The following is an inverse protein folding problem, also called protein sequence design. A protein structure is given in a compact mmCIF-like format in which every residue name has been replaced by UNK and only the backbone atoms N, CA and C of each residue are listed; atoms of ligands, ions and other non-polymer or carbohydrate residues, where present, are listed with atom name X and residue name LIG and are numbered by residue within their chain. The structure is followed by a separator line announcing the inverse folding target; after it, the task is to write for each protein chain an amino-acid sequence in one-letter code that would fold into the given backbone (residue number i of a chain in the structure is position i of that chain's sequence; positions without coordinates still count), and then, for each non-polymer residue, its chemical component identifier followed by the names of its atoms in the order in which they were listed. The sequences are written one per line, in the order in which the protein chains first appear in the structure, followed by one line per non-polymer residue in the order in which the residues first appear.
data_IF_462949523027
#
_entry.id   IF_462949523027
#
_cell.length_a   1.000
_cell.length_b   1.000
_cell.length_c   1.000
_cell.angle_alpha   90.00
_cell.angle_beta   90.00
_cell.angle_gamma   90.00
#
_symmetry.space_group_name_H-M   'P 1'
#
loop_
_entity.id
_entity.type
_entity.pdbx_description
1 polymer ?
#
# COMPACT_ATOMS: atom_id res chain seq x y z
N UNK A 1 -19.84 -50.31 33.35
CA UNK A 1 -20.08 -50.38 35.25
C UNK A 1 -19.92 -50.00 35.83
N UNK A 2 -19.94 -48.97 36.55
CA UNK A 2 -19.51 -48.30 37.72
C UNK A 2 -18.04 -47.82 38.37
N UNK A 3 -17.90 -46.20 38.26
CA UNK A 3 -18.38 -45.62 40.10
C UNK A 3 -18.12 -46.46 41.23
N UNK A 4 -17.47 -46.02 42.43
CA UNK A 4 -17.57 -44.36 43.01
C UNK A 4 -16.59 -44.43 43.48
N UNK A 5 -16.06 -43.46 44.18
CA UNK A 5 -16.57 -41.49 44.47
C UNK A 5 -14.98 -40.87 44.65
N UNK A 6 -15.41 -39.63 44.88
CA UNK A 6 -14.92 -38.12 45.23
C UNK A 6 -15.49 -37.81 46.71
N UNK A 7 -15.38 -37.02 47.78
CA UNK A 7 -15.00 -35.50 47.67
C UNK A 7 -13.99 -34.78 48.60
N UNK A 8 -13.56 -33.52 48.23
CA UNK A 8 -13.51 -32.55 48.72
C UNK A 8 -12.59 -32.06 50.03
N UNK A 9 -12.28 -30.84 50.85
CA UNK A 9 -12.79 -29.71 50.71
C UNK A 9 -11.78 -28.85 50.77
N UNK A 10 -11.75 -27.31 50.27
CA UNK A 10 -11.16 -26.00 50.52
C UNK A 10 -9.73 -25.92 51.59
N UNK A 11 -9.15 -24.71 50.91
CA UNK A 11 -8.82 -23.25 52.23
C UNK A 11 -8.45 -22.31 50.70
N UNK A 12 -8.87 -20.99 51.00
CA UNK A 12 -8.91 -19.77 49.95
C UNK A 12 -7.91 -19.21 51.01
N UNK A 13 -7.29 -18.25 50.60
CA UNK A 13 -6.43 -17.03 51.68
C UNK A 13 -6.64 -15.53 50.48
N UNK A 14 -7.64 -14.96 51.12
CA UNK A 14 -7.71 -13.44 50.91
C UNK A 14 -6.41 -12.62 51.68
N UNK A 15 -5.84 -11.58 51.11
CA UNK A 15 -5.23 -10.80 51.72
C UNK A 15 -5.94 -9.05 51.70
N UNK A 16 -6.57 -9.11 52.67
CA UNK A 16 -7.18 -7.40 52.77
C UNK A 16 -6.32 -6.94 53.38
N UNK A 17 -5.87 -5.15 52.71
CA UNK A 17 -5.00 -4.10 53.40
C UNK A 17 -6.02 -3.21 53.42
N UNK A 18 -5.75 -2.55 54.64
CA UNK A 18 -7.09 -2.19 55.42
C UNK A 18 -6.66 -0.57 54.69
N UNK A 19 -7.70 0.70 54.57
CA UNK A 19 -7.79 1.66 54.61
C UNK A 19 -8.06 2.35 55.52
N UNK A 20 -7.41 4.04 55.37
CA UNK A 20 -7.23 4.48 56.53
C UNK A 20 -6.39 6.01 56.08
N UNK A 21 -7.16 7.02 56.29
CA UNK A 21 -6.98 8.66 55.80
C UNK A 21 -8.05 9.57 55.97
N UNK A 22 -7.64 10.67 56.79
CA UNK A 22 -8.86 11.86 57.55
C UNK A 22 -9.77 12.65 56.64
N UNK A 23 -10.95 12.87 56.67
CA UNK A 23 -11.73 13.77 56.28
C UNK A 23 -10.81 15.82 56.32
N UNK A 24 -11.26 16.55 55.79
CA UNK A 24 -11.54 18.36 55.92
C UNK A 24 -11.52 18.77 54.31
N UNK A 25 -12.09 19.98 53.99
CA UNK A 25 -13.46 20.14 53.79
C UNK A 25 -13.42 20.71 51.94
N UNK A 26 -14.77 21.15 51.65
CA UNK A 26 -14.55 21.44 50.29
C UNK A 26 -13.89 23.23 49.94
N UNK A 27 -13.73 23.59 49.40
CA UNK A 27 -13.03 25.21 48.72
C UNK A 27 -14.00 25.25 47.37
N UNK A 28 -14.26 26.24 47.49
CA UNK A 28 -15.10 26.60 46.17
C UNK A 28 -13.91 27.60 45.46
N UNK A 29 -13.73 27.68 43.33
CA UNK A 29 -13.35 28.18 42.93
C UNK A 29 -14.08 28.46 42.13
N UNK A 30 -14.01 29.55 41.13
CA UNK A 30 -15.04 30.39 40.07
C UNK A 30 -14.80 29.84 38.63
N UNK A 31 -15.88 30.17 37.68
CA UNK A 31 -15.73 30.05 36.48
C UNK A 31 -14.46 31.28 35.46
N UNK A 32 -13.25 30.09 35.20
CA UNK A 32 -12.53 31.25 34.05
C UNK A 32 -12.44 30.83 32.64
N UNK A 33 -13.37 31.56 31.76
CA UNK A 33 -13.51 31.87 30.31
C UNK A 33 -12.02 31.96 29.79
N UNK A 34 -11.67 30.26 29.35
CA UNK A 34 -10.37 30.29 28.12
C UNK A 34 -10.41 31.06 27.11
N UNK A 35 -10.71 32.06 26.47
CA UNK A 35 -10.21 32.50 25.17
C UNK A 35 -8.96 31.46 24.12
N UNK A 36 -9.70 30.50 23.08
CA UNK A 36 -8.69 29.98 22.11
C UNK A 36 -8.35 30.98 21.16
N UNK A 37 -6.86 31.55 20.85
CA UNK A 37 -6.48 32.36 20.04
C UNK A 37 -6.38 31.39 18.70
N UNK A 38 -7.45 31.98 17.81
CA UNK A 38 -7.14 31.27 16.52
C UNK A 38 -5.80 31.55 15.37
N UNK A 39 -4.75 30.79 15.57
CA UNK A 39 -3.88 30.61 14.17
C UNK A 39 -4.01 30.37 13.26
N UNK A 40 -4.12 31.61 11.90
CA UNK A 40 -4.50 31.67 11.01
C UNK A 40 -2.83 30.96 10.17
N UNK A 41 -3.25 29.58 9.94
CA UNK A 41 -1.72 28.95 9.22
C UNK A 41 -1.91 29.31 7.33
N UNK A 42 -1.38 30.03 7.23
CA UNK A 42 -1.07 30.71 6.04
C UNK A 42 -0.34 29.63 5.26
N UNK A 43 -1.38 29.03 3.82
CA UNK A 43 -0.99 27.42 3.44
C UNK A 43 -0.21 28.10 2.38
N UNK A 44 1.07 28.58 2.14
CA UNK A 44 1.95 28.13 0.98
C UNK A 44 2.42 26.40 0.91
N UNK A 45 1.43 25.93 0.41
CA UNK A 45 1.92 24.21 -0.46
C UNK A 45 3.33 24.36 -1.61
N UNK A 46 4.31 24.66 -0.65
CA UNK A 46 5.58 24.07 -1.78
C UNK A 46 5.90 22.12 -1.26
N UNK A 47 5.83 21.54 -1.86
CA UNK A 47 5.99 20.14 -1.35
C UNK A 47 7.92 20.06 -0.86
N UNK A 48 8.13 20.67 0.30
CA UNK A 48 9.39 20.41 0.88
C UNK A 48 9.79 18.79 0.91
N UNK A 49 10.56 17.95 0.99
CA UNK A 49 11.09 17.01 0.72
C UNK A 49 12.30 17.30 1.84
N UNK A 50 11.63 16.57 2.94
CA UNK A 50 13.21 16.65 4.05
C UNK A 50 13.92 15.49 4.12
N UNK A 51 15.05 16.00 3.41
CA UNK A 51 16.36 15.13 3.68
C UNK A 51 16.58 15.35 5.04
N UNK A 52 16.54 13.85 6.09
CA UNK A 52 17.11 13.22 6.69
C UNK A 52 18.54 12.23 6.20
N UNK A 53 19.34 12.91 6.23
CA UNK A 53 20.64 11.95 5.33
C UNK A 53 20.95 10.66 6.52
N UNK A 54 20.57 9.79 6.35
CA UNK A 54 21.25 8.57 6.87
C UNK A 54 22.58 8.66 6.71
N UNK A 55 23.45 7.60 7.93
CA UNK A 55 24.85 7.40 8.63
C UNK A 55 25.10 6.40 7.76
N UNK A 56 24.57 5.76 6.56
CA UNK A 56 24.38 4.39 5.66
C UNK A 56 25.92 4.86 5.07
N UNK A 57 26.84 3.85 4.32
CA UNK A 57 27.34 3.87 3.18
C UNK A 57 26.51 4.51 2.09
N UNK A 58 26.67 4.72 0.74
CA UNK A 58 25.55 5.51 0.20
C UNK A 58 25.89 4.38 -1.10
N UNK A 59 25.17 3.67 -1.48
CA UNK A 59 24.85 2.78 -2.32
C UNK A 59 24.21 3.20 -3.75
N UNK A 60 24.66 2.27 -4.56
CA UNK A 60 23.95 2.31 -5.84
C UNK A 60 22.93 1.02 -6.21
N UNK A 61 21.78 1.45 -7.05
CA UNK A 61 20.35 0.66 -6.75
C UNK A 61 19.91 1.10 -7.97
N UNK A 62 19.54 -0.38 -8.48
CA UNK A 62 19.19 -0.77 -9.71
C UNK A 62 17.54 -1.10 -9.31
N UNK A 63 16.55 -0.43 -10.17
CA UNK A 63 15.15 -0.67 -10.03
C UNK A 63 14.56 -1.11 -11.33
N UNK A 64 14.58 -2.45 -11.35
CA UNK A 64 13.34 -2.90 -12.41
C UNK A 64 12.31 -2.75 -12.21
N UNK A 65 11.63 -1.68 -13.22
CA UNK A 65 10.36 -1.05 -12.80
C UNK A 65 9.43 -2.02 -14.07
N UNK A 66 8.37 -2.26 -13.64
CA UNK A 66 6.94 -2.27 -14.60
C UNK A 66 6.59 -1.72 -15.51
N UNK A 67 6.41 -1.75 -16.90
CA UNK A 67 5.59 -1.01 -17.99
C UNK A 67 4.49 -0.45 -18.06
N UNK A 68 3.76 -0.72 -16.46
CA UNK A 68 2.36 -0.62 -16.66
C UNK A 68 1.59 -1.23 -15.32
N UNK A 69 0.37 -0.74 -15.02
CA UNK A 69 -0.47 -0.89 -14.05
C UNK A 69 0.04 -0.27 -12.35
N UNK A 70 -0.55 0.26 -11.22
CA UNK A 70 -0.68 0.44 -9.99
C UNK A 70 0.73 -0.02 -9.16
N UNK A 71 1.75 -0.79 -9.77
CA UNK A 71 3.09 -1.28 -9.35
C UNK A 71 3.80 -0.29 -10.08
N UNK A 72 3.85 0.06 -11.30
CA UNK A 72 4.63 1.37 -11.63
C UNK A 72 5.36 2.54 -10.66
N UNK A 73 4.11 2.71 -9.90
CA UNK A 73 4.24 4.05 -9.21
C UNK A 73 5.29 3.55 -8.49
N UNK A 74 5.77 2.59 -7.46
CA UNK A 74 6.31 1.90 -6.45
C UNK A 74 7.65 2.57 -7.09
N UNK A 75 8.18 1.89 -8.21
CA UNK A 75 9.47 2.54 -8.42
C UNK A 75 9.72 3.68 -8.62
N UNK A 76 8.64 4.22 -9.15
CA UNK A 76 9.12 6.11 -8.98
C UNK A 76 9.03 6.88 -7.54
N UNK A 77 8.28 6.41 -6.76
CA UNK A 77 8.37 6.77 -5.59
C UNK A 77 9.66 6.19 -4.48
N UNK A 78 10.19 4.97 -4.93
CA UNK A 78 11.32 4.35 -4.35
C UNK A 78 12.59 4.82 -4.50
N UNK A 79 12.57 5.20 -6.13
CA UNK A 79 13.67 6.12 -6.74
C UNK A 79 13.79 7.81 -6.52
N UNK A 80 12.70 8.28 -5.56
CA UNK A 80 12.49 9.41 -5.16
C UNK A 80 13.17 9.75 -3.83
N UNK A 81 12.70 8.55 -3.27
CA UNK A 81 13.05 8.06 -1.71
C UNK A 81 14.63 8.09 -1.39
N UNK A 82 15.35 6.94 -2.40
CA UNK A 82 16.27 6.81 -2.89
C UNK A 82 17.34 7.80 -3.22
N UNK A 83 17.18 8.61 -3.83
CA UNK A 83 17.71 9.69 -4.36
C UNK A 83 17.72 11.26 -3.40
N UNK A 84 17.06 11.37 -1.98
CA UNK A 84 16.49 11.91 -1.41
C UNK A 84 17.44 11.73 -0.04
N UNK A 85 17.57 10.42 0.13
CA UNK A 85 18.68 9.73 1.20
C UNK A 85 20.20 10.21 0.90
N UNK A 86 20.25 10.18 -0.84
CA UNK A 86 21.65 10.44 -1.00
C UNK A 86 22.07 9.06 -2.11
N UNK A 87 21.14 8.18 -2.03
CA UNK A 87 21.89 7.15 -3.21
C UNK A 87 21.93 7.45 -4.64
N UNK A 88 22.61 6.57 -5.65
CA UNK A 88 22.96 6.33 -6.57
C UNK A 88 21.57 5.77 -7.28
N UNK A 89 20.83 6.29 -8.26
CA UNK A 89 19.82 5.31 -8.54
C UNK A 89 19.58 5.04 -10.38
N UNK A 90 19.35 4.04 -10.91
CA UNK A 90 19.17 3.70 -12.14
C UNK A 90 17.68 3.33 -12.42
N UNK A 91 16.60 3.81 -12.98
CA UNK A 91 15.37 3.10 -13.06
C UNK A 91 15.15 2.39 -14.46
N UNK A 92 15.60 1.13 -14.50
CA UNK A 92 14.97 0.29 -15.91
C UNK A 92 13.68 -0.13 -16.17
N UNK A 93 13.05 0.64 -16.87
CA UNK A 93 11.88 0.84 -17.02
C UNK A 93 11.33 -0.61 -18.23
N UNK A 94 10.78 -1.43 -18.12
CA UNK A 94 10.31 -2.39 -19.15
C UNK A 94 9.75 -2.21 -20.44
N UNK A 95 10.17 -2.40 -21.64
CA UNK A 95 9.51 -2.36 -22.79
C UNK A 95 10.40 -0.93 -23.59
N UNK A 96 9.57 0.42 -24.48
CA UNK A 96 10.48 1.15 -25.30
C UNK A 96 9.89 2.46 -24.54
N UNK A 97 11.25 3.57 -24.61
CA UNK A 97 10.93 4.76 -24.30
C UNK A 97 10.09 5.49 -24.82
N UNK A 98 9.48 5.38 -26.40
CA UNK A 98 8.70 6.19 -27.39
C UNK A 98 7.52 5.55 -27.03
N UNK A 99 7.12 4.36 -26.23
CA UNK A 99 5.62 3.72 -26.21
C UNK A 99 4.65 5.07 -25.52
N UNK A 100 3.74 4.51 -26.24
CA UNK A 100 2.57 5.48 -25.59
C UNK A 100 2.10 5.27 -23.87
N UNK A 101 2.50 4.21 -23.49
CA UNK A 101 2.59 4.42 -21.88
C UNK A 101 3.37 5.12 -21.22
N UNK A 102 4.68 6.00 -21.68
CA UNK A 102 5.73 6.33 -21.14
C UNK A 102 5.13 7.85 -21.02
N UNK A 103 4.00 8.19 -22.32
CA UNK A 103 3.01 9.61 -22.26
C UNK A 103 2.56 9.67 -21.12
N UNK A 104 2.25 8.67 -20.20
CA UNK A 104 1.44 8.56 -18.88
C UNK A 104 1.81 8.61 -17.41
N UNK A 105 1.33 8.82 -16.49
CA UNK A 105 2.11 8.48 -15.06
C UNK A 105 2.07 6.85 -14.53
N UNK A 106 3.43 7.04 -13.97
CA UNK A 106 4.40 7.78 -13.99
C UNK A 106 5.15 8.77 -14.48
N UNK A 107 5.35 7.39 -15.97
CA UNK A 107 6.30 7.42 -16.63
C UNK A 107 6.81 9.08 -17.44
N UNK A 108 5.78 9.94 -17.46
CA UNK A 108 5.66 11.11 -18.00
C UNK A 108 6.34 11.98 -17.13
N UNK A 109 6.31 11.69 -15.67
CA UNK A 109 7.11 12.52 -14.32
C UNK A 109 8.85 12.08 -14.16
N UNK A 110 8.82 11.00 -15.29
CA UNK A 110 10.66 10.80 -14.47
C UNK A 110 11.83 11.68 -14.97
N UNK A 111 11.39 13.09 -15.47
CA UNK A 111 12.06 14.31 -15.19
C UNK A 111 12.62 14.65 -14.46
N UNK A 112 11.20 14.18 -13.34
CA UNK A 112 11.69 14.58 -11.65
C UNK A 112 12.68 13.34 -10.87
N UNK A 113 13.16 12.45 -11.43
CA UNK A 113 13.86 11.35 -10.96
C UNK A 113 15.48 11.80 -12.01
N UNK A 114 15.56 12.16 -13.07
CA UNK A 114 17.07 13.06 -13.43
C UNK A 114 17.33 14.28 -13.39
N UNK A 115 15.86 15.39 -12.79
CA UNK A 115 16.57 16.23 -12.37
C UNK A 115 16.86 16.19 -11.07
N UNK A 116 16.14 15.02 -10.67
CA UNK A 116 17.29 14.68 -9.21
C UNK A 116 18.31 13.94 -9.15
N UNK A 117 19.31 14.08 -10.48
CA UNK A 117 20.41 13.05 -10.61
C UNK A 117 20.33 11.52 -10.64
N UNK A 118 18.89 10.93 -10.75
CA UNK A 118 18.97 9.91 -11.26
C UNK A 118 18.91 9.27 -12.44
N UNK A 119 18.99 7.61 -13.11
CA UNK A 119 18.99 7.69 -14.27
C UNK A 119 17.89 7.23 -14.86
N UNK A 120 17.48 7.16 -16.20
CA UNK A 120 16.34 5.85 -16.54
C UNK A 120 16.72 5.61 -18.15
N UNK A 121 16.47 4.14 -17.75
CA UNK A 121 16.39 3.38 -18.80
C UNK A 121 15.47 2.19 -19.70
N UNK A 122 15.80 2.02 -20.47
CA UNK A 122 14.54 1.15 -20.91
C UNK A 122 15.26 -0.17 -21.81
N UNK A 123 14.29 -1.08 -21.97
CA UNK A 123 15.00 -2.44 -22.84
C UNK A 123 14.15 -3.70 -22.26
N UNK A 124 14.67 -4.73 -22.10
CA UNK A 124 14.12 -6.15 -21.87
C UNK A 124 14.77 -6.82 -20.35
N UNK A 125 14.12 -6.98 -19.66
CA UNK A 125 14.74 -7.31 -18.50
C UNK A 125 15.83 -8.95 -18.65
N UNK A 126 15.34 -9.53 -19.17
CA UNK A 126 16.26 -10.75 -20.22
C UNK A 126 17.39 -9.60 -20.83
N UNK A 127 17.78 -8.86 -20.68
CA UNK A 127 19.09 -8.62 -21.47
C UNK A 127 19.62 -7.69 -20.55
N UNK A 128 19.61 -7.54 -19.27
CA UNK A 128 19.75 -6.14 -18.46
C UNK A 128 21.20 -5.84 -18.11
N UNK A 129 22.10 -6.69 -18.56
CA UNK A 129 23.30 -6.38 -18.57
C UNK A 129 23.80 -5.49 -19.64
N UNK A 130 22.92 -5.84 -20.93
CA UNK A 130 23.11 -4.99 -22.03
C UNK A 130 22.78 -3.43 -21.73
N UNK A 131 21.59 -3.36 -21.08
CA UNK A 131 20.56 -1.88 -21.18
C UNK A 131 21.21 -1.37 -20.02
N UNK A 132 21.62 -1.70 -18.50
CA UNK A 132 22.93 -1.15 -17.65
C UNK A 132 24.42 -0.94 -18.29
N UNK A 133 24.97 -1.77 -19.46
CA UNK A 133 26.28 -2.02 -19.54
C UNK A 133 27.19 -1.94 -18.68
N UNK A 134 28.05 -1.25 -18.42
CA UNK A 134 29.42 -1.54 -17.77
C UNK A 134 29.42 -1.09 -15.73
N UNK A 135 27.78 -0.45 -15.37
CA UNK A 135 27.39 -0.58 -14.43
C UNK A 135 27.33 -1.28 -13.28
N UNK A 136 28.13 -1.27 -12.19
CA UNK A 136 27.69 -2.12 -10.80
C UNK A 136 26.80 -1.50 -10.08
N UNK A 137 26.19 -2.03 -9.43
CA UNK A 137 25.05 -1.95 -8.52
C UNK A 137 25.23 -2.90 -6.98
N UNK A 138 24.99 -2.12 -5.91
CA UNK A 138 24.94 -2.79 -4.19
C UNK A 138 23.96 -3.54 -4.18
N UNK A 139 22.92 -3.17 -4.35
CA UNK A 139 21.24 -3.70 -4.74
C UNK A 139 20.40 -3.27 -6.16
N UNK A 140 19.64 -4.63 -6.24
CA UNK A 140 18.39 -4.75 -7.13
C UNK A 140 17.56 -4.68 -6.46
N UNK A 141 16.18 -3.65 -7.07
CA UNK A 141 14.88 -4.21 -6.54
C UNK A 141 13.97 -4.89 -8.11
N UNK A 142 13.36 -5.93 -8.06
CA UNK A 142 12.65 -5.97 -9.31
C UNK A 142 11.19 -6.23 -8.57
N UNK A 143 10.23 -4.98 -9.19
CA UNK A 143 9.12 -4.58 -9.29
C UNK A 143 8.47 -4.46 -10.74
N UNK A 144 8.89 -5.57 -11.24
CA UNK A 144 8.43 -6.32 -12.84
C UNK A 144 7.71 -7.73 -12.66
N UNK A 145 8.33 -8.32 -11.75
CA UNK A 145 8.20 -10.17 -12.11
C UNK A 145 6.75 -10.13 -11.66
N UNK A 146 6.48 -11.29 -12.25
CA UNK A 146 5.27 -11.64 -11.54
C UNK A 146 5.02 -13.12 -11.61
N UNK A 147 6.85 -14.15 -12.18
CA UNK A 147 6.82 -15.43 -11.85
C UNK A 147 7.99 -15.59 -12.04
N UNK A 148 8.41 -16.73 -12.08
CA UNK A 148 10.24 -17.55 -12.04
C UNK A 148 11.09 -16.76 -13.63
N UNK A 149 10.45 -16.92 -14.19
CA UNK A 149 11.07 -17.05 -15.87
C UNK A 149 11.17 -15.63 -15.72
N UNK A 150 9.64 -14.37 -15.65
CA UNK A 150 10.36 -13.05 -16.06
C UNK A 150 11.39 -12.51 -14.92
N UNK A 151 11.36 -12.77 -13.67
CA UNK A 151 12.31 -12.43 -12.57
C UNK A 151 13.98 -13.46 -13.11
N UNK A 152 14.16 -14.34 -13.23
CA UNK A 152 15.37 -15.30 -13.26
C UNK A 152 16.36 -15.01 -14.01
N UNK A 153 15.93 -13.66 -15.17
CA UNK A 153 16.99 -13.18 -15.93
C UNK A 153 17.77 -12.10 -15.36
N UNK A 154 17.32 -11.85 -14.11
CA UNK A 154 17.50 -10.15 -13.77
C UNK A 154 18.14 -10.85 -12.05
N UNK A 155 18.00 -11.83 -11.62
CA UNK A 155 18.33 -12.42 -10.46
C UNK A 155 19.40 -13.05 -10.54
N UNK A 156 19.63 -13.58 -11.62
CA UNK A 156 21.09 -14.71 -12.42
C UNK A 156 22.16 -13.38 -12.62
N UNK A 157 21.82 -12.75 -13.24
CA UNK A 157 22.53 -11.05 -13.61
C UNK A 157 22.80 -10.50 -12.67
N UNK A 158 22.15 -10.55 -11.95
CA UNK A 158 22.54 -9.37 -10.34
C UNK A 158 23.36 -10.40 -9.34
N UNK A 159 23.50 -11.86 -9.46
CA UNK A 159 24.38 -12.89 -8.82
C UNK A 159 25.53 -12.66 -9.38
N UNK A 160 25.60 -12.81 -10.77
CA UNK A 160 26.74 -13.18 -11.54
C UNK A 160 27.81 -11.85 -11.74
N UNK A 161 27.17 -10.79 -11.58
CA UNK A 161 27.45 -9.18 -11.54
C UNK A 161 28.11 -8.20 -9.77
N UNK A 162 27.84 -9.81 -9.16
CA UNK A 162 28.50 -8.90 -7.84
C UNK A 162 27.28 -8.28 -6.93
N UNK A 163 26.56 -8.18 -7.42
CA UNK A 163 25.22 -7.83 -6.33
C UNK A 163 25.38 -8.23 -4.66
N UNK A 164 25.19 -7.39 -4.02
CA UNK A 164 24.84 -7.38 -2.41
C UNK A 164 23.71 -8.06 -2.16
N UNK A 165 22.63 -7.15 -2.46
CA UNK A 165 21.19 -7.43 -2.01
C UNK A 165 20.05 -7.50 -2.77
N UNK A 166 19.37 -8.34 -2.80
CA UNK A 166 18.16 -8.59 -3.78
C UNK A 166 16.54 -8.43 -3.41
N UNK A 167 16.02 -7.41 -3.54
CA UNK A 167 15.04 -6.91 -2.86
C UNK A 167 13.77 -7.43 -4.92
N UNK A 168 12.80 -7.90 -3.82
CA UNK A 168 11.60 -8.02 -4.68
C UNK A 168 9.97 -7.59 -4.73
N UNK A 169 9.40 -6.93 -5.59
CA UNK A 169 7.83 -6.57 -5.50
C UNK A 169 7.30 -7.59 -5.40
N UNK A 170 6.98 -9.03 -4.12
CA UNK A 170 5.72 -10.02 -4.36
C UNK A 170 4.57 -9.50 -4.56
N UNK A 171 3.41 -10.05 -3.48
CA UNK A 171 1.72 -9.15 -3.55
C UNK A 171 1.45 -10.03 -2.27
N UNK A 172 0.74 -9.38 -1.26
CA UNK A 172 -0.46 -9.90 -0.36
C UNK A 172 -1.52 -10.74 -1.04
N UNK A 173 -1.36 -10.73 -2.20
CA UNK A 173 -2.64 -11.16 -2.68
C UNK A 173 -2.08 -12.34 -3.07
N UNK A 174 -1.13 -13.29 -2.55
CA UNK A 174 -1.40 -14.75 -2.38
C UNK A 174 -1.17 -15.21 -1.34
N UNK A 175 -1.67 -14.74 -0.25
CA UNK A 175 -2.40 -15.57 0.99
C UNK A 175 -3.71 -16.15 0.51
N UNK A 176 -4.29 -17.46 1.22
CA UNK A 176 -5.18 -18.23 1.29
C UNK A 176 -5.87 -16.89 2.12
N UNK A 177 -7.35 -17.21 2.35
CA UNK A 177 -8.43 -16.76 3.20
C UNK A 177 -7.87 -17.41 4.34
N UNK A 178 -8.15 -16.30 5.75
CA UNK A 178 -8.01 -16.67 7.01
C UNK A 178 -9.32 -16.56 7.72
N UNK A 179 -9.82 -17.59 8.60
CA UNK A 179 -10.58 -16.84 9.97
C UNK A 179 -10.01 -15.79 10.78
N UNK A 180 -8.60 -15.59 11.07
CA UNK A 180 -8.32 -14.91 12.16
C UNK A 180 -7.28 -13.61 11.30
N UNK A 181 -7.98 -12.62 10.36
CA UNK A 181 -7.43 -11.32 9.99
C UNK A 181 -7.48 -10.21 10.51
N UNK A 182 -6.04 -9.23 10.78
CA UNK A 182 -5.06 -9.42 9.18
C UNK A 182 -4.35 -10.56 9.05
N UNK A 183 -4.22 -10.50 8.28
CA UNK A 183 -2.97 -11.42 7.38
C UNK A 183 -1.51 -10.69 7.66
N UNK A 184 -0.98 -11.45 8.09
CA UNK A 184 0.90 -11.46 9.02
C UNK A 184 1.73 -12.24 8.17
N UNK A 185 2.94 -11.75 8.22
CA UNK A 185 4.21 -12.58 7.50
C UNK A 185 4.43 -13.78 8.35
N UNK A 186 4.23 -14.63 7.26
CA UNK A 186 4.15 -16.61 7.66
C UNK A 186 2.98 -16.95 7.86
N UNK A 187 1.99 -16.65 7.65
CA UNK A 187 0.52 -17.35 7.26
C UNK A 187 0.44 -18.09 5.79
N UNK A 188 -0.31 -18.71 5.86
CA UNK A 188 -0.15 -20.08 4.89
C UNK A 188 -1.02 -19.10 3.60
N UNK A 189 0.31 -19.20 1.98
CA UNK A 189 0.21 -18.89 0.81
C UNK A 189 -0.21 -20.25 -0.01
N UNK A 190 -0.84 -19.77 -0.88
CA UNK A 190 -1.30 -20.52 -2.37
C UNK A 190 0.40 -20.95 -2.73
N UNK A 191 0.23 -22.18 -2.56
CA UNK A 191 1.41 -22.63 -2.76
C UNK A 191 1.98 -23.07 -4.71
N UNK A 192 0.87 -22.75 -5.47
CA UNK A 192 0.84 -22.42 -6.62
C UNK A 192 0.81 -21.19 -7.44
N UNK A 193 1.22 -20.35 -6.29
CA UNK A 193 1.22 -18.54 -6.12
C UNK A 193 2.66 -18.19 -7.19
N UNK A 194 2.60 -18.43 -8.43
CA UNK A 194 3.88 -17.81 -9.37
C UNK A 194 5.18 -17.16 -8.29
N UNK A 195 4.35 -15.68 -7.59
CA UNK A 195 5.34 -14.90 -6.68
C UNK A 195 6.27 -15.87 -5.51
N UNK A 196 5.70 -16.99 -5.23
CA UNK A 196 6.08 -17.96 -4.21
C UNK A 196 7.22 -18.88 -4.80
N UNK A 197 7.21 -18.98 -5.75
CA UNK A 197 8.10 -19.35 -6.42
C UNK A 197 9.90 -18.40 -6.88
N UNK A 198 9.45 -17.18 -6.98
CA UNK A 198 10.59 -15.95 -6.93
C UNK A 198 11.02 -15.97 -5.56
N UNK A 199 10.17 -15.66 -4.53
CA UNK A 199 10.72 -15.78 -3.19
C UNK A 199 11.40 -16.84 -2.74
N UNK A 200 11.53 -17.99 -3.24
CA UNK A 200 12.54 -19.20 -2.77
C UNK A 200 13.25 -18.88 -3.58
N UNK A 201 13.33 -18.98 -5.14
CA UNK A 201 14.33 -18.63 -5.74
C UNK A 201 15.74 -17.33 -5.19
N UNK A 202 15.28 -16.79 -5.02
CA UNK A 202 15.55 -15.22 -4.52
C UNK A 202 16.48 -15.31 -3.16
N UNK A 203 15.36 -16.37 -2.34
CA UNK A 203 16.31 -16.63 -0.87
C UNK A 203 17.47 -18.05 -0.62
N UNK A 204 17.27 -18.97 -1.84
CA UNK A 204 18.46 -19.65 -2.40
C UNK A 204 19.61 -18.90 -2.69
N UNK A 205 19.60 -17.58 -3.93
CA UNK A 205 20.86 -17.24 -4.37
C UNK A 205 20.71 -15.83 -4.22
N UNK A 206 20.58 -15.17 -2.91
CA UNK A 206 21.16 -14.33 -2.03
C UNK A 206 21.11 -14.34 -0.43
N UNK A 207 22.38 -13.84 -0.10
CA UNK A 207 22.51 -14.12 1.73
C UNK A 207 21.80 -12.51 1.90
N UNK A 208 21.56 -11.71 1.29
CA UNK A 208 21.18 -10.53 1.23
C UNK A 208 19.60 -10.64 0.62
N UNK A 209 18.55 -10.52 0.75
CA UNK A 209 17.45 -10.70 0.22
C UNK A 209 16.02 -10.26 0.92
N UNK A 210 15.14 -9.67 0.65
CA UNK A 210 14.02 -9.70 1.11
C UNK A 210 13.04 -9.22 0.28
N UNK A 211 11.62 -9.89 0.54
CA UNK A 211 10.40 -9.60 -0.38
C UNK A 211 9.24 -8.94 0.17
N UNK A 212 8.68 -7.90 -0.68
CA UNK A 212 8.03 -7.10 -0.16
C UNK A 212 6.74 -7.49 -0.73
N UNK A 213 5.02 -7.29 -0.01
CA UNK A 213 3.84 -7.90 -0.34
C UNK A 213 3.25 -6.69 -0.55
N UNK A 214 3.03 -5.84 -0.85
CA UNK A 214 1.79 -4.67 -1.18
C UNK A 214 0.20 -5.33 -1.26
N UNK A 215 -0.53 -4.51 -1.31
CA UNK A 215 -1.85 -4.54 -1.95
C UNK A 215 -2.14 -3.53 -2.59
N UNK A 216 -3.20 -3.04 -2.52
CA UNK A 216 -4.00 -1.55 -3.28
C UNK A 216 -2.77 -0.70 -2.38
N UNK A 217 -2.75 0.73 -3.17
CA UNK A 217 -2.11 1.50 -3.04
C UNK A 217 -2.76 3.09 -3.75
N UNK A 218 -2.14 4.10 -3.44
CA UNK A 218 -2.84 5.16 -3.79
C UNK A 218 -1.50 6.05 -4.30
N UNK A 219 -1.54 6.92 -4.32
CA UNK A 219 -0.60 8.52 -4.27
C UNK A 219 -0.28 8.79 -6.12
N UNK A 220 -0.10 10.23 -5.74
CA UNK A 220 -0.09 11.75 -7.22
C UNK A 220 1.14 10.56 -7.89
N UNK A 221 0.63 10.23 -9.27
CA UNK A 221 1.00 9.56 -10.49
C UNK A 221 0.95 8.23 -10.20
N UNK A 222 -0.15 7.73 -9.78
CA UNK A 222 -0.57 5.93 -9.79
C UNK A 222 -1.65 6.09 -11.19
N UNK A 223 -1.89 5.30 -12.17
CA UNK A 223 -2.09 4.95 -13.36
C UNK A 223 -3.49 4.05 -13.00
N UNK A 224 -3.67 3.68 -12.11
CA UNK A 224 -4.47 2.58 -11.92
C UNK A 224 -6.22 3.40 -11.08
N UNK A 225 -7.28 3.42 -12.06
CA UNK A 225 -8.27 3.86 -11.38
C UNK A 225 -8.72 2.89 -10.38
N UNK A 226 -8.47 3.68 -8.93
CA UNK A 226 -9.58 3.12 -7.91
C UNK A 226 -10.10 4.07 -7.08
N UNK A 227 -9.66 5.09 -6.95
CA UNK A 227 -10.22 6.36 -6.23
C UNK A 227 -11.34 7.18 -7.05
N UNK A 228 -10.21 7.47 -8.36
CA UNK A 228 -11.53 7.85 -9.11
C UNK A 228 -12.52 7.12 -10.06
N UNK A 229 -12.65 6.05 -9.25
CA UNK A 229 -13.89 5.18 -9.61
C UNK A 229 -15.37 5.39 -8.38
N UNK A 230 -14.10 6.06 -7.17
CA UNK A 230 -15.35 6.60 -6.38
C UNK A 230 -15.75 8.27 -6.63
N UNK A 231 -14.73 9.05 -7.10
CA UNK A 231 -14.88 10.63 -7.54
C UNK A 231 -15.96 10.51 -8.96
N UNK A 232 -15.96 9.60 -9.82
CA UNK A 232 -16.56 9.47 -10.86
C UNK A 232 -18.19 9.88 -10.47
N UNK A 233 -18.41 8.83 -9.39
CA UNK A 233 -19.73 9.00 -9.56
C UNK A 233 -20.24 10.08 -8.22
N UNK A 234 -19.95 10.51 -6.97
CA UNK A 234 -19.52 11.10 -6.04
C UNK A 234 -19.97 12.82 -6.71
N UNK A 235 -19.02 13.09 -7.74
CA UNK A 235 -19.06 14.48 -8.68
C UNK A 235 -20.34 14.49 -9.19
N UNK A 236 -20.94 13.64 -10.05
CA UNK A 236 -21.79 13.55 -10.81
C UNK A 236 -23.35 13.09 -9.74
N UNK A 237 -23.37 13.00 -8.53
CA UNK A 237 -24.00 12.94 -7.85
C UNK A 237 -25.30 11.18 -7.62
N UNK A 238 -24.18 10.28 -8.49
CA UNK A 238 -24.46 9.22 -8.49
C UNK A 238 -24.58 8.45 -7.25
N UNK A 239 -25.72 7.45 -7.51
CA UNK A 239 -25.65 6.18 -6.16
C UNK A 239 -24.22 5.38 -6.80
N UNK A 240 -23.04 4.91 -5.68
CA UNK A 240 -22.15 4.27 -5.62
C UNK A 240 -22.75 2.76 -5.56
N UNK A 241 -22.76 1.64 -6.40
CA UNK A 241 -23.03 0.36 -6.24
C UNK A 241 -21.93 -0.54 -5.49
N UNK A 242 -22.20 -1.01 -4.31
CA UNK A 242 -21.03 -1.60 -3.52
C UNK A 242 -21.50 -3.22 -3.34
N UNK A 243 -20.45 -3.97 -3.69
CA UNK A 243 -21.53 -5.15 -3.93
C UNK A 243 -20.92 -5.61 -2.64
N UNK A 244 -21.93 -6.94 -2.36
CA UNK A 244 -21.91 -7.48 -0.72
C UNK A 244 -22.49 -6.51 0.58
N UNK A 245 -22.16 -6.37 1.60
CA UNK A 245 -22.61 -5.38 2.86
C UNK A 245 -21.68 -4.49 2.78
N UNK A 246 -20.78 -4.04 1.86
CA UNK A 246 -19.77 -3.06 1.78
C UNK A 246 -19.00 -2.97 3.55
N UNK A 247 -18.71 -3.58 4.15
CA UNK A 247 -18.10 -3.86 5.80
C UNK A 247 -16.84 -5.05 5.23
N UNK A 248 -16.32 -5.07 3.95
CA UNK A 248 -15.11 -6.28 3.48
C UNK A 248 -14.28 -5.34 3.71
N UNK A 249 -13.17 -5.58 4.77
CA UNK A 249 -11.80 -4.64 4.70
C UNK A 249 -10.81 -5.25 3.56
N UNK A 250 -10.05 -3.61 4.09
CA UNK A 250 -9.07 -3.74 2.65
C UNK A 250 -7.88 -2.53 3.10
N UNK A 251 -6.26 -3.19 2.89
CA UNK A 251 -5.65 -1.76 3.25
C UNK A 251 -5.43 -0.60 1.61
N UNK A 252 -5.97 0.50 1.95
CA UNK A 252 -5.46 1.74 1.40
C UNK A 252 -4.34 2.51 1.79
N UNK A 253 -2.89 1.98 0.78
CA UNK A 253 -1.88 2.43 1.30
C UNK A 253 -1.09 3.79 0.49
N UNK A 254 -0.55 4.72 1.08
CA UNK A 254 -0.26 5.51 0.35
C UNK A 254 1.17 5.12 -0.60
N UNK A 255 1.88 5.33 -1.01
CA UNK A 255 3.27 4.43 -1.96
C UNK A 255 4.14 5.24 -1.22
N UNK A 256 4.35 6.65 -0.85
CA UNK A 256 5.43 7.06 -0.01
C UNK A 256 5.57 6.27 1.25
N UNK A 257 4.67 5.70 1.74
CA UNK A 257 5.08 4.75 3.24
C UNK A 257 5.89 3.44 2.19
N UNK A 258 5.12 2.38 1.92
CA UNK A 258 5.80 1.82 0.73
C UNK A 258 7.21 2.15 0.20
N UNK A 259 7.34 2.75 -0.15
CA UNK A 259 8.80 3.34 -0.47
C UNK A 259 9.68 3.71 0.48
N UNK A 260 9.38 4.25 1.21
CA UNK A 260 10.01 4.48 2.61
C UNK A 260 10.29 3.15 3.82
N UNK A 261 9.50 1.89 3.61
CA UNK A 261 10.13 0.14 3.96
C UNK A 261 11.23 0.05 3.26
N UNK A 262 10.52 -0.17 1.74
CA UNK A 262 11.93 -0.37 0.86
C UNK A 262 13.40 0.61 1.03
N UNK A 263 13.40 1.67 1.15
CA UNK A 263 14.52 2.53 1.62
C UNK A 263 15.01 2.12 2.99
N UNK A 264 14.08 1.62 4.30
CA UNK A 264 15.11 0.90 5.36
C UNK A 264 15.70 -0.21 5.49
N UNK A 265 14.75 -0.95 4.38
CA UNK A 265 15.42 -2.33 3.73
C UNK A 265 16.47 -2.20 3.34
N UNK A 266 17.02 -1.05 2.30
CA UNK A 266 18.08 -0.71 1.67
C UNK A 266 19.32 0.30 3.03
N UNK A 267 18.78 0.88 3.86
CA UNK A 267 19.85 1.31 4.66
C UNK A 267 20.08 0.21 5.72
N UNK A 268 19.26 -0.66 6.36
CA UNK A 268 19.34 -1.50 7.34
C UNK A 268 19.22 -2.92 6.61
N UNK A 269 20.40 -3.45 5.44
CA UNK A 269 20.48 -4.86 4.73
C UNK A 269 20.70 -6.21 6.11
N UNK A 270 21.49 -5.59 7.07
CA UNK A 270 21.57 -6.82 8.36
C UNK A 270 20.25 -7.51 8.77
N UNK A 271 19.09 -5.99 8.82
CA UNK A 271 18.03 -6.64 9.35
C UNK A 271 17.08 -7.36 8.74
N UNK A 272 16.73 -6.36 7.10
CA UNK A 272 16.21 -7.10 5.91
C UNK A 272 16.29 -8.58 5.78
N UNK A 273 17.96 -8.69 5.48
CA UNK A 273 17.79 -10.06 4.87
C UNK A 273 16.92 -11.04 5.48
N UNK A 274 16.60 -12.11 4.87
CA UNK A 274 16.17 -13.60 4.74
C UNK A 274 14.44 -12.86 5.27
N UNK A 275 14.13 -11.63 5.09
CA UNK A 275 12.88 -11.39 5.44
C UNK A 275 11.54 -11.18 4.63
N UNK A 276 10.40 -11.03 4.86
CA UNK A 276 9.42 -11.18 3.98
C UNK A 276 8.53 -10.00 4.77
N UNK A 277 7.88 -8.78 3.94
CA UNK A 277 7.60 -7.68 4.64
C UNK A 277 6.27 -7.53 4.06
N UNK A 278 5.27 -7.63 4.27
CA UNK A 278 3.63 -6.89 3.93
C UNK A 278 3.40 -5.11 4.16
N UNK A 279 3.62 -4.94 2.92
CA UNK A 279 3.82 -3.53 2.43
C UNK A 279 2.69 -2.61 2.12
N UNK A 280 2.13 -2.84 3.37
CA UNK A 280 0.76 -1.93 3.62
C UNK A 280 0.28 -0.63 4.50
N UNK A 281 -0.34 -0.12 4.60
CA UNK A 281 -0.61 0.77 5.83
C UNK A 281 -0.90 0.24 6.91
N UNK A 282 -1.07 1.15 7.50
CA UNK A 282 -1.41 0.61 9.36
C UNK A 282 -2.88 0.13 9.59
N UNK A 283 -3.67 0.59 8.70
CA UNK A 283 -5.26 0.78 9.00
C UNK A 283 -5.79 0.28 7.44
N UNK A 284 -6.47 -0.75 7.54
CA UNK A 284 -7.75 -1.01 6.72
C UNK A 284 -8.59 0.19 6.88
N UNK A 285 -9.45 -0.48 5.80
CA UNK A 285 -10.52 0.79 5.21
C UNK A 285 -11.81 -0.12 5.29
N UNK A 286 -13.15 0.24 5.27
CA UNK A 286 -14.27 -1.13 4.65
C UNK A 286 -14.42 -0.51 3.74
N UNK A 287 -14.91 -0.99 2.76
CA UNK A 287 -15.60 -0.42 1.21
C UNK A 287 -16.35 0.51 1.32
N UNK A 288 -17.36 0.71 2.24
CA UNK A 288 -18.10 1.59 2.83
C UNK A 288 -17.45 2.67 2.65
N UNK A 289 -16.41 2.65 3.66
CA UNK A 289 -15.28 3.66 4.56
C UNK A 289 -15.18 4.20 3.41
N UNK A 290 -14.18 3.90 2.29
CA UNK A 290 -13.37 4.31 1.27
C UNK A 290 -14.83 5.34 0.60
N UNK A 291 -15.67 4.92 0.30
CA UNK A 291 -16.97 5.96 -0.40
C UNK A 291 -16.73 7.02 0.65
N UNK A 292 -17.21 6.97 1.73
CA UNK A 292 -17.50 7.99 2.73
C UNK A 292 -15.84 9.10 2.42
N UNK A 293 -14.70 8.32 2.61
CA UNK A 293 -13.26 9.00 2.67
C UNK A 293 -13.41 9.90 1.43
N UNK A 294 -13.69 8.80 0.34
CA UNK A 294 -14.03 10.37 -0.99
C UNK A 294 -14.69 10.90 -0.85
N UNK A 295 -15.85 10.85 -0.46
CA UNK A 295 -17.16 11.91 -0.33
C UNK A 295 -16.03 13.08 0.68
N UNK A 296 -15.75 12.56 1.69
CA UNK A 296 -15.48 13.74 2.24
C UNK A 296 -13.84 14.51 1.76
N UNK A 297 -13.17 14.03 0.90
CA UNK A 297 -12.24 14.60 0.52
C UNK A 297 -12.72 15.41 -0.67
N UNK A 298 -14.03 14.95 -1.35
CA UNK A 298 -14.67 15.64 -2.42
C UNK A 298 -15.36 17.07 -1.50
N UNK A 299 -15.64 17.23 -0.52
CA UNK A 299 -16.21 17.65 -0.11
C UNK A 299 -18.14 17.67 -0.37
N UNK A 300 -18.70 16.25 -0.77
CA UNK A 300 -19.64 15.87 -0.93
C UNK A 300 -20.72 14.99 -0.54
N UNK A 301 -21.97 14.69 -0.62
CA UNK A 301 -22.79 13.65 0.08
C UNK A 301 -22.39 12.98 -0.95
N UNK A 302 -22.57 11.43 -0.32
CA UNK A 302 -22.71 10.05 -0.55
C UNK A 302 -23.74 9.58 -0.23
N UNK A 303 -24.13 8.48 -1.57
CA UNK A 303 -25.41 7.36 -1.78
C UNK A 303 -24.80 6.42 -1.79
N UNK A 304 -24.62 5.54 -0.62
CA UNK A 304 -24.32 4.06 -0.81
C UNK A 304 -25.27 3.05 -1.21
N UNK A 305 -25.16 2.49 -2.25
CA UNK A 305 -26.34 1.20 -2.56
C UNK A 305 -25.66 -0.29 -2.49
N UNK A 306 -25.89 -0.96 -1.32
CA UNK A 306 -25.59 -2.68 -1.63
C UNK A 306 -26.32 -3.24 -2.60
N UNK A 307 -25.94 -4.46 -3.27
CA UNK A 307 -26.56 -5.40 -3.97
C UNK A 307 -25.70 -6.90 -3.92
N UNK A 308 -26.28 -8.32 -4.02
CA UNK A 308 -25.65 -9.40 -4.48
C UNK A 308 -25.62 -9.22 -6.06
N UNK A 309 -24.15 -9.63 -6.31
CA UNK A 309 -24.13 -9.28 -7.58
C UNK A 309 -24.16 -10.96 -8.03
N UNK A 310 -24.51 -12.11 -7.41
CA UNK A 310 -24.54 -13.27 -7.74
C UNK A 310 -26.36 -13.74 -8.00
N UNK A 311 -27.34 -12.47 -7.06
CA UNK A 311 -28.83 -12.50 -7.46
C UNK A 311 -29.11 -11.70 -8.48
N UNK A 312 -28.57 -10.77 -9.09
CA UNK A 312 -28.70 -9.93 -10.22
C UNK A 312 -27.92 -10.39 -11.70
N UNK A 313 -26.90 -11.48 -11.23
CA UNK A 313 -25.97 -12.11 -12.60
C UNK A 313 -24.82 -11.40 -13.09
N UNK A 314 -24.45 -9.90 -12.15
CA UNK A 314 -23.38 -9.27 -12.84
C UNK A 314 -22.02 -9.86 -12.17
N UNK A 315 -20.82 -9.82 -12.75
CA UNK A 315 -19.65 -10.24 -12.46
C UNK A 315 -19.08 -8.58 -11.74
N UNK A 316 -19.05 -8.92 -10.10
CA UNK A 316 -18.25 -7.99 -9.32
C UNK A 316 -16.88 -7.09 -9.47
N UNK A 317 -15.87 -8.49 -9.95
CA UNK A 317 -14.86 -7.64 -10.52
C UNK A 317 -14.43 -6.71 -11.25
N UNK A 318 -15.13 -6.35 -12.66
CA UNK A 318 -15.99 -5.83 -13.38
C UNK A 318 -16.50 -4.47 -13.32
N UNK A 319 -17.67 -5.04 -12.21
CA UNK A 319 -18.10 -3.50 -11.64
C UNK A 319 -17.83 -2.78 -10.65
N UNK A 320 -16.59 -3.53 -9.79
CA UNK A 320 -16.00 -2.84 -8.60
C UNK A 320 -14.72 -2.68 -8.47
N UNK A 321 -13.58 -1.84 -8.23
CA UNK A 321 -12.31 -1.68 -8.30
C UNK A 321 -11.43 -2.38 -7.21
N UNK A 322 -11.87 -3.02 -6.09
CA UNK A 322 -11.51 -4.04 -4.87
C UNK A 322 -11.94 -5.27 -4.99
N UNK A 323 -11.24 -5.98 -4.36
CA UNK A 323 -11.77 -8.05 -3.96
C UNK A 323 -13.07 -7.43 -3.61
N UNK A 324 -14.42 -8.15 -3.64
CA UNK A 324 -15.25 -8.28 -2.97
C UNK A 324 -15.42 -9.51 -1.74
N UNK A 325 -14.34 -9.37 -0.65
CA UNK A 325 -13.73 -10.23 0.40
C UNK A 325 -12.93 -9.62 1.57
N UNK A 326 -12.72 -9.72 2.56
CA UNK A 326 -11.59 -9.14 3.51
C UNK A 326 -10.19 -9.55 2.66
N UNK A 327 -9.55 -8.40 1.93
CA UNK A 327 -8.30 -8.50 1.89
C UNK A 327 -7.20 -7.36 2.55
N UNK A 328 -6.75 -7.90 3.76
CA UNK A 328 -5.97 -7.25 4.53
C UNK A 328 -4.96 -7.52 5.15
N UNK A 329 -3.77 -6.92 5.83
CA UNK A 329 -2.65 -7.67 6.52
C UNK A 329 -2.05 -5.94 6.91
N UNK A 330 -0.97 -6.59 8.18
CA UNK A 330 -0.62 -5.62 9.02
C UNK A 330 1.16 -5.76 8.62
N UNK A 331 1.63 -4.58 8.34
CA UNK A 331 3.19 -4.23 8.09
C UNK A 331 4.44 -4.84 9.70
N UNK A 332 3.75 -5.79 10.04
CA UNK A 332 3.90 -6.00 11.65
C UNK A 332 5.75 -6.04 11.51
N UNK A 333 6.19 -7.42 10.26
CA UNK A 333 7.52 -7.15 10.49
C UNK A 333 8.02 -5.94 10.21
N UNK A 334 7.60 -5.16 9.35
CA UNK A 334 8.36 -3.93 8.68
C UNK A 334 8.50 -3.07 10.16
N UNK A 335 7.42 -2.95 11.01
CA UNK A 335 7.19 -2.05 12.51
C UNK A 335 8.93 -3.03 13.53
N UNK A 336 8.86 -4.07 13.16
CA UNK A 336 9.23 -4.86 14.74
C UNK A 336 10.85 -5.15 14.07
N UNK A 337 11.09 -5.51 13.00
CA UNK A 337 12.16 -5.30 12.37
C UNK A 337 12.95 -4.24 12.01
N UNK A 338 12.26 -3.42 10.64
CA UNK A 338 13.00 -2.35 10.40
C UNK A 338 12.42 -0.87 11.24
N UNK A 339 12.07 -1.10 12.32
CA UNK A 339 11.27 0.22 13.63
C UNK A 339 10.22 0.89 12.33
N UNK A 340 10.08 0.31 11.17
CA UNK A 340 9.02 0.95 10.36
C UNK A 340 8.11 1.93 10.91
N UNK A 341 7.37 3.33 10.40
CA UNK A 341 6.45 3.72 10.88
C UNK A 341 5.60 4.46 9.88
N UNK A 342 4.30 4.56 9.63
CA UNK A 342 3.48 5.19 8.60
C UNK A 342 3.74 7.04 9.40
N UNK A 343 3.92 7.31 7.53
CA UNK A 343 4.08 8.78 7.67
C UNK A 343 2.61 9.68 7.02
N UNK A 344 1.80 8.53 6.52
CA UNK A 344 0.60 9.00 5.90
C UNK A 344 -0.42 8.74 6.62
N UNK A 345 -1.88 9.19 5.85
CA UNK A 345 -2.85 9.35 6.37
C UNK A 345 -4.14 9.46 5.51
N UNK A 346 -5.10 8.22 5.36
CA UNK A 346 -5.55 8.28 4.02
C UNK A 346 -6.54 9.31 3.73
N UNK A 347 -7.43 9.49 4.17
CA UNK A 347 -7.93 10.97 4.72
C UNK A 347 -7.52 12.00 4.25
N UNK A 348 -6.45 12.72 4.31
CA UNK A 348 -5.66 13.80 4.07
C UNK A 348 -4.98 13.50 2.71
N UNK A 349 -4.82 11.89 2.30
CA UNK A 349 -4.18 11.29 0.79
C UNK A 349 -5.32 11.20 -0.08
N UNK A 350 -6.80 11.26 0.21
CA UNK A 350 -7.31 10.95 -0.36
C UNK A 350 -7.96 12.80 -1.23
N UNK A 351 -7.34 13.57 -0.18
CA UNK A 351 -7.77 14.87 -0.17
C UNK A 351 -6.49 15.61 -1.66
N UNK A 352 -4.99 14.98 -1.30
CA UNK A 352 -4.77 15.51 -2.61
C UNK A 352 -4.91 15.07 -3.70
N UNK A 353 -5.53 13.53 -3.61
CA UNK A 353 -5.81 12.63 -5.11
C UNK A 353 -7.49 13.28 -5.37
N UNK A 354 -7.96 13.93 -4.56
CA UNK A 354 -9.30 14.41 -5.36
C UNK A 354 -8.89 16.31 -5.98
N UNK A 355 -7.74 16.81 -5.24
CA UNK A 355 -7.09 17.78 -5.59
C UNK A 355 -6.70 17.77 -7.65
N UNK A 356 -5.71 16.59 -7.14
CA UNK A 356 -5.72 16.18 -8.75
C UNK A 356 -6.36 15.79 -9.60
N UNK A 357 -7.31 15.07 -9.57
CA UNK A 357 -8.76 14.56 -9.91
C UNK A 357 -9.58 15.54 -10.87
N UNK A 358 -9.68 16.93 -10.55
CA UNK A 358 -10.44 17.77 -10.64
C UNK A 358 -9.39 18.97 -11.89
N UNK A 359 -7.86 18.65 -11.26
CA UNK A 359 -6.78 19.38 -11.89
C UNK A 359 -6.62 19.15 -13.15
N UNK A 360 -7.25 17.87 -13.20
CA UNK A 360 -6.66 17.13 -14.64
C UNK A 360 -8.33 17.41 -15.39
N UNK A 361 -9.21 17.49 -14.88
CA UNK A 361 -10.90 17.81 -15.74
C UNK A 361 -11.20 16.92 -15.68
N UNK A 362 -11.17 15.87 -14.85
CA UNK A 362 -11.90 14.99 -15.03
C UNK A 362 -13.76 14.18 -14.64
N UNK A 363 -13.00 15.76 -13.17
CA UNK A 363 -14.55 16.33 -12.69
C UNK A 363 -15.77 16.31 -14.30
N UNK A 364 -15.13 17.37 -15.08
CA UNK A 364 -16.13 17.59 -15.87
C UNK A 364 -15.76 16.33 -17.30
N UNK A 365 -15.79 15.56 -17.39
CA UNK A 365 -15.68 14.57 -18.16
C UNK A 365 -16.55 13.88 -18.70
N UNK A 366 -17.45 13.53 -20.04
CA UNK A 366 -18.39 12.70 -19.82
C UNK A 366 -18.08 11.55 -19.55
N UNK A 367 -18.86 10.99 -18.50
CA UNK A 367 -18.70 9.65 -18.56
C UNK A 367 -19.51 8.36 -18.52
N UNK A 368 -19.52 7.07 -19.35
CA UNK A 368 -20.71 6.23 -19.03
C UNK A 368 -20.49 5.41 -17.64
N UNK A 369 -22.01 5.45 -17.65
CA UNK A 369 -22.03 4.27 -16.49
C UNK A 369 -22.84 2.99 -16.61
N UNK A 370 -22.82 2.46 -17.52
CA UNK A 370 -23.76 1.54 -18.46
C UNK A 370 -23.62 0.06 -17.49
N UNK A 371 -22.52 -0.31 -16.49
CA UNK A 371 -22.61 -1.57 -15.73
C UNK A 371 -23.54 -0.79 -14.08
N UNK A 372 -22.79 0.19 -13.46
CA UNK A 372 -23.99 0.93 -12.59
C UNK A 372 -25.42 1.36 -12.45
N UNK A 373 -26.08 1.32 -14.26
CA UNK A 373 -27.54 2.18 -14.68
C UNK A 373 -27.63 0.32 -14.62
N UNK A 374 -27.47 -1.01 -14.99
CA UNK A 374 -27.80 -1.97 -14.75
C UNK A 374 -28.18 -2.89 -13.73
N UNK A 375 -26.89 -2.31 -12.51
CA UNK A 375 -26.91 -3.11 -11.36
C UNK A 375 -28.30 -1.94 -10.45
N UNK A 376 -28.42 -0.58 -10.67
CA UNK A 376 -29.06 0.52 -9.74
C UNK A 376 -30.64 0.07 -11.05
N UNK A 377 -31.03 -0.70 -12.39
CA UNK A 377 -32.15 -0.78 -12.44
C UNK A 377 -32.68 -2.02 -12.14
N UNK A 378 -31.79 -3.11 -12.11
CA UNK A 378 -32.04 -4.36 -11.48
C UNK A 378 -32.73 -4.58 -9.95
N UNK A 379 -32.00 -3.43 -9.07
CA UNK A 379 -32.80 -3.07 -7.95
C UNK A 379 -33.66 -2.61 -7.46
N UNK A 380 -34.53 -1.56 -8.93
CA UNK A 380 -36.17 -1.12 -8.49
C UNK A 380 -36.50 -2.47 -9.22
N UNK A 381 -36.52 -3.59 -9.74
CA UNK A 381 -37.62 -4.45 -10.43
C UNK A 381 -37.77 -5.15 -8.69
N UNK A 382 -39.22 -5.55 -8.50
CA UNK A 382 -39.82 -6.16 -7.71
C UNK A 382 -39.02 -7.40 -7.90
N UNK A 383 -38.78 -7.97 -6.07
CA UNK A 383 -38.81 -9.11 -6.15
C UNK A 383 -39.15 -10.40 -6.49
N UNK A 384 -39.00 -11.23 -7.37
CA UNK A 384 -39.78 -12.03 -8.01
C UNK A 384 -39.68 -13.16 -7.34
#
# INVERSE_FOLDING_TARGET
NSLHFHPSIHAAFLLLIPLYSPLLPPCIHPETTLFFPALCRNSNVGSSFSINASTGSKKKVLIVNTSSGGHAVIGFYFAKELLGSGHQVTVFTVGDESSDKMKKPPFNRFSEITSAGGKTVWGNPAEVGKVVGEESFDVVLDNNGKDLETVRPVVDWAKSSGVEQFLFISSAGIYKPTDEPPHVEGDVVKADASHVAVEEYISQTFSSWASFRPQYMIGSGNNKDCEEWFFDRIVRDRPIPIPGSGMQLTNISHVKDLSSMLTLAVENPASASGNIFNCVSDRAVTLDGMAKLCAQAAGLPVKIVHYDPKAIGIDAKKAFPFRNMHFYAEPRAAKEILGWKASTYLPDDLKERYEEYVKIGRDKKDIKFELDDKILEALKAPAA
#
